data_IF_634994001885
#
_entry.id   IF_634994001885
#
_cell.length_a   1.000
_cell.length_b   1.000
_cell.length_c   1.000
_cell.angle_alpha   90.00
_cell.angle_beta   90.00
_cell.angle_gamma   90.00
#
_symmetry.space_group_name_H-M   'P 1'
#
loop_
_entity.id
_entity.type
_entity.pdbx_description
1 polymer ?
#
# COMPACT_ATOMS: atom_id res chain seq x y z
N UNK A 1 4.39 2.02 -14.53
CA UNK A 1 4.81 1.64 -13.26
C UNK A 1 6.32 0.70 -13.51
N UNK A 2 7.22 1.63 -12.80
CA UNK A 2 8.53 1.66 -13.04
C UNK A 2 9.23 1.12 -10.66
N UNK A 3 9.48 0.14 -10.77
CA UNK A 3 10.44 0.31 -9.91
C UNK A 3 12.35 -0.14 -9.86
N UNK A 4 12.70 1.05 -9.42
CA UNK A 4 14.15 0.98 -9.42
C UNK A 4 14.96 0.16 -8.84
N UNK A 5 16.10 0.04 -8.99
CA UNK A 5 17.13 -1.34 -8.95
C UNK A 5 17.48 -0.26 -7.13
N UNK A 6 17.53 0.81 -6.82
CA UNK A 6 17.51 0.95 -5.44
C UNK A 6 16.44 0.89 -4.69
N UNK A 7 15.63 0.24 -5.24
CA UNK A 7 13.95 0.23 -4.19
C UNK A 7 14.59 -1.44 -3.82
N UNK A 8 14.94 -2.41 -5.03
CA UNK A 8 15.03 -3.51 -4.19
C UNK A 8 16.65 -4.20 -3.96
N UNK A 9 16.66 -3.82 -2.32
CA UNK A 9 17.56 -3.76 -1.29
C UNK A 9 16.99 -3.57 -0.58
N UNK A 10 18.22 -4.25 1.06
CA UNK A 10 17.76 -4.18 2.12
C UNK A 10 16.50 -4.85 2.60
N UNK A 11 15.56 -3.83 2.80
CA UNK A 11 14.15 -4.20 3.99
C UNK A 11 12.95 -4.29 2.73
N UNK A 12 13.24 -4.01 1.59
CA UNK A 12 12.06 -3.45 0.41
C UNK A 12 12.64 -5.29 -0.42
N UNK A 13 13.70 -5.85 -0.53
CA UNK A 13 13.73 -7.26 -1.16
C UNK A 13 15.44 -7.68 -0.64
N UNK A 14 15.38 -9.08 -0.49
CA UNK A 14 16.44 -9.64 -0.85
C UNK A 14 16.49 -11.53 -1.30
N UNK A 15 16.50 -11.55 -1.74
CA UNK A 15 15.92 -13.27 -2.43
C UNK A 15 16.05 -14.68 -1.39
N UNK A 16 17.08 -14.08 -0.42
CA UNK A 16 17.62 -15.10 0.73
C UNK A 16 16.88 -15.06 1.80
N UNK A 17 15.64 -14.12 2.20
CA UNK A 17 14.84 -13.82 3.26
C UNK A 17 13.10 -14.18 3.01
N UNK A 18 12.65 -14.85 3.89
CA UNK A 18 11.21 -15.47 4.41
C UNK A 18 10.66 -14.49 3.32
N UNK A 19 9.70 -15.18 1.68
CA UNK A 19 8.47 -14.48 1.19
C UNK A 19 7.51 -14.06 1.65
N UNK A 20 7.32 -14.36 3.31
CA UNK A 20 6.12 -13.04 3.18
C UNK A 20 6.83 -12.01 3.70
N UNK A 21 8.38 -11.54 4.02
CA UNK A 21 8.92 -10.37 3.99
C UNK A 21 8.68 -9.82 2.44
N UNK A 22 9.50 -10.61 1.50
CA UNK A 22 9.51 -10.47 0.29
C UNK A 22 7.75 -9.75 -0.29
N UNK A 23 6.60 -10.21 0.42
CA UNK A 23 5.49 -10.03 -0.49
C UNK A 23 5.02 -8.78 0.41
N UNK A 24 5.12 -8.69 2.03
CA UNK A 24 5.07 -7.75 2.56
C UNK A 24 5.44 -6.30 2.22
N UNK A 25 6.74 -6.27 1.29
CA UNK A 25 7.47 -5.19 1.37
C UNK A 25 7.49 -4.87 -0.05
N UNK A 26 8.38 -5.37 -0.97
CA UNK A 26 8.26 -5.08 -2.36
C UNK A 26 6.52 -5.61 -2.92
N UNK A 27 6.43 -6.43 -2.74
CA UNK A 27 5.08 -7.17 -2.77
C UNK A 27 3.78 -6.08 -2.70
N UNK A 28 4.20 -5.04 -1.62
CA UNK A 28 2.99 -4.34 -1.46
C UNK A 28 3.73 -2.91 -2.19
N UNK A 29 4.33 -2.46 -2.68
CA UNK A 29 5.51 -1.07 -3.64
C UNK A 29 4.80 -1.79 -4.87
N UNK A 30 5.52 -3.08 -5.23
CA UNK A 30 3.95 -2.77 -6.87
C UNK A 30 2.56 -3.10 -6.75
N UNK A 31 2.37 -3.85 -5.66
CA UNK A 31 0.62 -3.92 -5.76
C UNK A 31 0.12 -2.09 -5.60
N UNK A 32 1.14 -1.60 -4.81
CA UNK A 32 0.33 0.26 -4.42
C UNK A 32 0.70 0.74 -6.07
N UNK A 33 1.90 0.86 -6.87
CA UNK A 33 2.34 1.01 -8.04
C UNK A 33 0.84 0.82 -9.37
N UNK A 34 0.61 -0.32 -8.54
CA UNK A 34 -0.33 -1.13 -9.96
C UNK A 34 -1.68 -0.23 -9.31
N UNK A 35 -2.40 0.19 -8.28
CA UNK A 35 -3.05 0.49 -8.10
C UNK A 35 -3.64 2.11 -8.19
N UNK A 36 -2.12 3.11 -8.35
CA UNK A 36 -2.20 4.02 -8.84
C UNK A 36 -3.20 4.06 -10.42
N UNK A 37 -3.26 3.18 -10.80
CA UNK A 37 -4.23 3.06 -12.21
C UNK A 37 -5.26 3.15 -12.19
N UNK A 38 -5.78 2.77 -10.84
CA UNK A 38 -6.92 2.78 -10.50
C UNK A 38 -7.67 3.60 -9.42
N UNK A 39 -6.71 4.76 -9.63
CA UNK A 39 -6.97 5.87 -8.07
C UNK A 39 -7.87 6.70 -8.61
N UNK A 40 -7.81 7.71 -8.19
CA UNK A 40 -8.73 9.40 -8.30
C UNK A 40 -8.00 9.90 -9.92
N UNK A 41 -7.00 9.50 -9.89
CA UNK A 41 -6.38 9.95 -11.17
C UNK A 41 -6.30 9.22 -11.87
N UNK A 42 -5.76 7.87 -12.08
CA UNK A 42 -5.56 6.51 -13.15
C UNK A 42 -6.88 6.33 -13.40
N UNK A 43 -8.28 6.24 -12.84
CA UNK A 43 -9.46 5.92 -13.04
C UNK A 43 -9.90 6.17 -14.73
N UNK A 44 -9.05 7.70 -14.62
CA UNK A 44 -9.51 8.82 -15.67
C UNK A 44 -9.18 8.39 -16.94
N UNK A 45 -7.76 7.69 -17.20
CA UNK A 45 -6.86 7.05 -17.93
C UNK A 45 -7.12 5.74 -18.45
N UNK A 46 -7.20 5.65 -20.17
CA UNK A 46 -7.22 4.53 -20.43
C UNK A 46 -6.34 3.71 -20.48
N UNK A 47 -6.64 2.44 -21.06
CA UNK A 47 -5.32 1.05 -21.34
C UNK A 47 -3.92 1.80 -22.35
N UNK A 48 -4.31 2.66 -22.65
CA UNK A 48 -3.61 3.64 -23.66
C UNK A 48 -2.88 4.80 -22.37
N UNK A 49 -3.65 5.29 -21.97
CA UNK A 49 -3.20 6.33 -21.38
C UNK A 49 -3.91 7.85 -21.49
N UNK A 50 -4.63 7.80 -22.29
CA UNK A 50 -5.86 8.56 -22.50
C UNK A 50 -7.02 9.24 -21.70
N UNK A 51 -7.10 10.59 -21.39
CA UNK A 51 -7.52 11.09 -20.66
C UNK A 51 -9.22 10.70 -21.44
N UNK A 52 -10.04 9.73 -20.84
CA UNK A 52 -11.43 8.69 -21.04
C UNK A 52 -12.45 8.49 -20.23
N UNK A 53 -13.71 8.57 -20.13
CA UNK A 53 -14.18 7.84 -19.36
C UNK A 53 -14.65 6.85 -19.92
N UNK A 54 -13.99 5.26 -19.07
CA UNK A 54 -14.45 4.06 -19.47
C UNK A 54 -14.69 3.22 -18.54
N UNK A 55 -15.55 3.96 -17.67
CA UNK A 55 -16.54 3.54 -16.54
C UNK A 55 -17.89 3.96 -16.42
N UNK A 56 -19.02 2.70 -16.23
CA UNK A 56 -20.45 3.29 -16.39
C UNK A 56 -20.25 4.11 -15.77
N UNK A 57 -22.02 4.68 -15.06
CA UNK A 57 -22.26 5.84 -14.35
C UNK A 57 -22.38 4.98 -13.28
N UNK A 58 -22.89 3.52 -12.85
CA UNK A 58 -23.02 3.37 -11.82
C UNK A 58 -21.83 2.67 -10.82
N UNK A 59 -20.53 2.45 -11.90
CA UNK A 59 -19.70 1.83 -11.28
C UNK A 59 -18.71 3.38 -10.89
N UNK A 60 -18.91 4.61 -11.73
CA UNK A 60 -17.87 6.06 -10.52
C UNK A 60 -19.08 6.02 -10.06
N UNK A 61 -20.07 6.16 -9.59
CA UNK A 61 -21.04 6.57 -8.34
C UNK A 61 -20.47 6.16 -6.98
N UNK A 62 -20.39 4.38 -7.48
CA UNK A 62 -19.82 3.21 -6.14
C UNK A 62 -18.38 3.90 -5.49
N UNK A 63 -17.86 4.13 -6.87
CA UNK A 63 -16.09 4.43 -6.84
C UNK A 63 -16.14 5.56 -5.66
N UNK A 64 -17.05 6.36 -6.45
CA UNK A 64 -16.71 7.75 -5.47
C UNK A 64 -17.38 7.57 -3.97
N UNK A 65 -18.75 6.69 -3.89
CA UNK A 65 -19.11 5.95 -2.52
C UNK A 65 -18.36 5.86 -1.37
N UNK A 66 -17.12 4.70 -2.04
CA UNK A 66 -16.64 3.86 -1.45
C UNK A 66 -14.97 5.02 -0.99
N UNK A 67 -14.90 5.92 -1.85
CA UNK A 67 -13.08 6.60 -2.21
C UNK A 67 -14.30 7.56 -0.92
N UNK A 68 -15.08 8.16 -0.13
CA UNK A 68 -15.15 8.92 0.88
C UNK A 68 -14.93 8.71 2.11
N UNK A 69 -15.38 6.65 2.14
CA UNK A 69 -14.69 6.25 3.55
C UNK A 69 -13.21 6.58 3.70
N UNK A 70 -12.68 6.41 3.47
CA UNK A 70 -11.26 7.14 3.07
C UNK A 70 -10.44 8.65 3.28
N UNK A 71 -11.72 9.45 2.81
CA UNK A 71 -11.36 10.97 3.06
C UNK A 71 -11.89 10.85 4.48
N UNK A 72 -12.79 10.59 4.88
CA UNK A 72 -13.80 10.31 6.32
C UNK A 72 -12.33 9.48 7.19
N UNK A 73 -11.98 8.67 7.14
CA UNK A 73 -11.24 7.93 7.92
C UNK A 73 -9.80 7.83 7.94
N UNK A 74 -9.45 8.92 6.84
CA UNK A 74 -8.04 9.77 7.14
C UNK A 74 -7.65 11.08 7.63
N UNK A 75 -9.57 11.69 7.07
CA UNK A 75 -9.50 12.85 7.50
C UNK A 75 -9.27 13.43 9.29
N UNK A 76 -9.84 12.15 9.84
CA UNK A 76 -9.83 11.96 11.31
C UNK A 76 -8.33 11.45 11.96
N UNK A 77 -7.67 11.69 11.03
CA UNK A 77 -6.10 11.32 11.72
C UNK A 77 -5.92 12.54 12.13
N UNK A 78 -5.42 12.70 13.36
CA UNK A 78 -4.40 13.87 13.84
C UNK A 78 -3.23 13.48 14.29
N UNK A 79 -1.82 14.46 14.25
CA UNK A 79 -0.64 14.39 14.50
C UNK A 79 -0.37 15.08 15.61
N UNK A 80 -0.72 14.54 16.88
CA UNK A 80 -0.88 15.52 18.38
C UNK A 80 0.90 16.36 18.39
N UNK A 81 1.59 15.90 17.98
CA UNK A 81 2.88 16.60 18.27
C UNK A 81 3.05 17.22 17.41
N UNK A 82 2.61 17.75 16.02
CA UNK A 82 2.57 18.80 15.14
C UNK A 82 1.07 19.58 15.24
N UNK A 83 0.04 19.08 15.49
CA UNK A 83 -1.79 19.96 16.14
C UNK A 83 -2.02 20.15 14.39
N UNK A 84 -1.48 18.93 13.37
CA UNK A 84 -1.95 19.21 12.45
C UNK A 84 -3.04 17.82 11.90
N UNK A 85 -3.90 17.88 11.00
CA UNK A 85 -4.81 16.91 10.88
C UNK A 85 -4.86 16.34 9.81
N UNK A 86 -4.71 15.30 8.97
CA UNK A 86 -4.20 15.47 7.40
C UNK A 86 -5.59 15.86 7.10
N UNK A 87 -5.08 15.78 5.26
CA UNK A 87 -6.29 16.19 4.86
C UNK A 87 -6.66 15.20 3.41
N UNK A 88 -7.36 14.23 4.42
CA UNK A 88 -7.83 12.87 3.65
C UNK A 88 -8.37 12.87 2.66
N UNK A 89 -8.89 14.35 1.42
CA UNK A 89 -9.01 14.15 0.20
C UNK A 89 -7.96 14.75 -0.71
N UNK A 90 -6.74 15.02 0.05
CA UNK A 90 -5.46 15.68 -0.45
C UNK A 90 -4.55 14.21 -0.70
N UNK A 91 -4.55 13.33 0.39
CA UNK A 91 -3.96 11.82 -0.01
C UNK A 91 -4.88 11.28 -0.60
N UNK A 92 -6.08 11.16 -0.80
CA UNK A 92 -6.98 10.05 -1.31
C UNK A 92 -6.06 9.12 -2.30
N UNK A 93 -5.46 9.78 -3.19
CA UNK A 93 -4.81 8.29 -4.35
C UNK A 93 -3.51 7.75 -3.77
N UNK A 94 -2.71 8.37 -2.47
CA UNK A 94 -2.08 7.35 -1.99
C UNK A 94 -2.67 6.49 -0.69
N UNK A 95 -3.71 6.84 -0.32
CA UNK A 95 -4.71 6.28 0.66
C UNK A 95 -5.20 4.98 -0.07
N UNK A 96 -5.82 5.01 -1.41
CA UNK A 96 -6.36 4.22 -2.34
C UNK A 96 -5.20 3.15 -2.48
N UNK A 97 -3.94 3.46 -2.97
CA UNK A 97 -3.15 2.84 -3.68
C UNK A 97 -2.44 1.92 -2.38
N UNK A 98 -2.16 2.52 -1.12
CA UNK A 98 -1.74 1.81 -0.16
C UNK A 98 -2.44 0.46 0.74
N UNK A 99 -3.91 0.72 0.75
CA UNK A 99 -5.04 -0.12 0.99
C UNK A 99 -5.01 -1.05 -0.20
N UNK A 100 -5.13 -0.87 -1.20
CA UNK A 100 -5.11 -1.98 -2.65
C UNK A 100 -3.90 -2.38 -2.94
N UNK A 101 -2.50 -2.10 -2.48
CA UNK A 101 -1.22 -2.80 -2.39
C UNK A 101 -1.16 -3.66 -1.50
N UNK A 102 -1.60 -3.54 -0.48
CA UNK A 102 -1.33 -4.09 0.69
C UNK A 102 -2.85 -5.47 0.37
N UNK A 103 -3.67 -5.01 0.51
CA UNK A 103 -4.13 -6.02 0.05
C UNK A 103 -4.12 -7.36 -0.86
N UNK A 104 -4.17 -6.97 -2.02
CA UNK A 104 -3.17 -7.25 -3.42
C UNK A 104 -2.08 -8.42 -2.35
N UNK A 105 -0.67 -7.84 -2.36
CA UNK A 105 0.19 -8.60 -1.82
C UNK A 105 -0.01 -9.64 -0.94
N UNK A 106 -0.55 -8.96 0.35
CA UNK A 106 -1.45 -10.10 0.97
C UNK A 106 -2.40 -11.47 0.67
N UNK A 107 -2.61 -11.08 -0.20
CA UNK A 107 -3.66 -12.21 -1.08
C UNK A 107 -2.60 -13.10 -2.17
N UNK A 108 -1.52 -12.49 -2.62
CA UNK A 108 -0.06 -12.94 -3.19
C UNK A 108 0.60 -14.02 -2.55
N UNK A 109 0.84 -13.33 -1.39
CA UNK A 109 1.66 -14.74 -0.17
C UNK A 109 0.57 -15.65 0.03
N UNK A 110 -1.01 -14.77 0.37
CA UNK A 110 -1.43 -16.43 0.92
C UNK A 110 -1.75 -17.15 -0.53
N UNK A 111 -2.18 -17.02 -2.20
CA UNK A 111 -1.72 -17.84 -2.78
C UNK A 111 -0.47 -18.59 -3.35
N UNK A 112 0.87 -17.80 -2.78
CA UNK A 112 2.33 -18.33 -2.65
C UNK A 112 1.87 -19.60 -1.86
N UNK A 113 1.45 -19.34 -0.17
CA UNK A 113 1.52 -20.66 0.61
C UNK A 113 0.80 -21.58 0.28
N UNK A 114 -0.43 -21.49 -0.51
CA UNK A 114 -1.61 -22.50 -0.80
C UNK A 114 -0.13 -23.88 -1.93
N UNK A 115 0.70 -22.90 -2.46
CA UNK A 115 1.45 -23.69 -3.61
C UNK A 115 2.58 -24.10 -3.24
N UNK A 116 3.30 -23.79 -2.10
CA UNK A 116 4.69 -24.01 -1.38
C UNK A 116 4.61 -24.24 0.12
N UNK A 117 3.28 -24.53 0.77
CA UNK A 117 3.41 -24.42 2.36
C UNK A 117 4.19 -23.07 2.74
N UNK A 118 3.61 -22.86 4.05
CA UNK A 118 3.89 -22.24 5.56
C UNK A 118 5.34 -21.83 5.30
N UNK A 119 6.27 -20.89 5.03
CA UNK A 119 7.70 -20.98 5.64
C UNK A 119 7.52 -20.97 7.20
N UNK A 120 8.92 -21.34 7.51
CA UNK A 120 9.57 -21.16 9.46
C UNK A 120 9.25 -19.76 9.66
N UNK A 121 9.04 -19.69 10.70
CA UNK A 121 9.02 -17.96 11.52
C UNK A 121 10.84 -18.04 11.67
N UNK A 122 10.95 -16.60 12.16
CA UNK A 122 12.28 -16.04 12.22
C UNK A 122 12.86 -16.68 13.86
N UNK A 123 14.00 -16.92 13.82
CA UNK A 123 14.67 -17.27 15.08
C UNK A 123 14.36 -15.98 15.68
N UNK A 124 14.06 -16.87 17.22
CA UNK A 124 14.21 -15.59 18.53
C UNK A 124 12.70 -14.61 18.36
N UNK A 125 11.93 -15.09 17.55
CA UNK A 125 10.51 -14.08 17.36
C UNK A 125 9.58 -15.13 17.21
N UNK A 126 8.45 -14.82 18.76
CA UNK A 126 6.99 -16.16 18.61
C UNK A 126 6.08 -15.50 18.22
N UNK A 127 6.51 -14.71 16.72
CA UNK A 127 5.41 -14.54 16.05
C UNK A 127 5.13 -15.37 14.78
N UNK A 128 4.30 -15.88 14.61
CA UNK A 128 3.91 -16.57 13.14
C UNK A 128 4.19 -15.83 11.77
N UNK A 129 3.98 -16.60 10.81
CA UNK A 129 4.58 -15.85 9.29
C UNK A 129 3.42 -14.45 9.09
N UNK A 130 2.02 -15.04 9.08
CA UNK A 130 1.07 -14.00 9.18
C UNK A 130 1.36 -13.25 9.75
N UNK A 131 1.49 -13.17 11.28
CA UNK A 131 2.07 -11.58 11.62
C UNK A 131 3.17 -10.99 11.05
N UNK A 132 4.08 -11.65 11.27
CA UNK A 132 5.44 -11.45 10.67
C UNK A 132 5.15 -10.62 9.27
N UNK A 133 4.34 -10.89 8.04
CA UNK A 133 3.82 -10.08 7.18
C UNK A 133 3.67 -9.10 7.62
N UNK A 134 2.79 -8.67 8.52
CA UNK A 134 1.97 -7.34 8.69
C UNK A 134 3.11 -6.35 9.57
N UNK A 135 4.06 -6.83 10.49
CA UNK A 135 5.35 -6.46 10.81
C UNK A 135 6.44 -5.93 9.74
N UNK A 136 6.79 -7.21 8.78
CA UNK A 136 7.77 -6.08 7.83
C UNK A 136 6.83 -5.53 7.14
N UNK A 137 5.72 -5.51 6.64
CA UNK A 137 5.21 -4.25 6.07
C UNK A 137 4.97 -3.07 6.59
N UNK A 138 5.45 -2.99 8.09
CA UNK A 138 5.14 -1.69 8.52
C UNK A 138 6.84 -1.21 8.93
N UNK A 139 7.40 -2.14 8.95
CA UNK A 139 9.13 -1.88 8.87
C UNK A 139 9.48 -0.57 8.14
N UNK A 140 9.54 -0.74 6.61
CA UNK A 140 9.90 0.60 5.91
C UNK A 140 9.09 1.90 6.28
N UNK A 141 7.93 1.98 6.92
CA UNK A 141 7.52 3.17 7.13
C UNK A 141 8.29 3.89 8.85
N UNK A 142 9.29 3.37 9.09
CA UNK A 142 9.42 3.45 10.31
C UNK A 142 10.32 4.74 10.25
N UNK A 143 9.57 6.13 10.43
CA UNK A 143 9.93 7.01 9.87
C UNK A 143 9.88 8.53 11.38
N UNK A 144 10.73 9.24 10.77
CA UNK A 144 10.15 10.67 12.39
C UNK A 144 10.38 11.76 11.46
N UNK A 145 9.70 13.02 11.11
CA UNK A 145 9.95 13.97 11.02
C UNK A 145 9.82 15.19 11.93
N UNK A 146 10.48 16.49 11.55
CA UNK A 146 10.50 17.62 12.10
C UNK A 146 9.49 17.95 11.48
N UNK A 147 8.67 19.46 12.71
CA UNK A 147 7.79 19.91 12.25
C UNK A 147 7.65 20.80 11.27
N UNK A 148 8.48 21.25 10.68
CA UNK A 148 8.87 21.78 9.31
C UNK A 148 8.53 20.59 8.21
N UNK A 149 8.95 20.39 8.29
CA UNK A 149 9.06 18.43 7.09
C UNK A 149 7.61 18.36 7.15
N UNK A 150 6.72 18.42 7.93
CA UNK A 150 5.21 17.86 8.49
C UNK A 150 3.65 19.02 7.80
N UNK A 151 5.15 20.61 6.96
CA UNK A 151 4.01 21.87 6.58
C UNK A 151 4.13 21.13 5.21
N UNK A 152 3.13 20.61 4.46
CA UNK A 152 2.49 20.43 3.22
C UNK A 152 1.82 21.74 2.31
#
# INVERSE_FOLDING_TARGET
IFLPAGLLQGAFFNKNRPKYANFATIGFAAGHEISHAFDTNGRTLDELGNLRNWWDAETEKEYERLSECFIEQYGNVTYPEFKLNLNGRSTLAENIADNGGIKVAYGAYKKWVIFNKEEKRLPCLSYSPKQLFWMMFAQPFCSKETPKGTEL
#
